data_IF_338319996752
#
_entry.id   IF_338319996752
#
_cell.length_a   1.000
_cell.length_b   1.000
_cell.length_c   1.000
_cell.angle_alpha   90.00
_cell.angle_beta   90.00
_cell.angle_gamma   90.00
#
_symmetry.space_group_name_H-M   'P 1'
#
loop_
_entity.id
_entity.type
_entity.pdbx_description
1 polymer ?
#
# COMPACT_ATOMS: atom_id res chain seq x y z
N UNK A 1 49.38 -4.81 38.85
CA UNK A 1 48.30 -5.52 40.05
C UNK A 1 46.96 -5.05 40.28
N UNK A 2 45.93 -5.13 40.64
CA UNK A 2 44.58 -4.83 40.99
C UNK A 2 43.54 -4.36 39.79
N UNK A 3 42.87 -5.82 39.22
CA UNK A 3 41.48 -5.64 39.16
C UNK A 3 40.75 -5.90 40.39
N UNK A 4 39.45 -5.69 40.71
CA UNK A 4 38.37 -6.12 39.95
C UNK A 4 37.12 -5.15 39.73
N UNK A 5 35.77 -5.90 39.09
CA UNK A 5 34.79 -5.61 39.39
C UNK A 5 33.79 -4.00 39.15
N UNK A 6 32.77 -4.09 38.05
CA UNK A 6 31.73 -5.05 38.31
C UNK A 6 31.64 -5.44 36.66
N UNK A 7 31.10 -6.05 36.02
CA UNK A 7 29.85 -6.14 35.02
C UNK A 7 28.43 -5.17 35.37
N UNK A 8 27.77 -4.44 34.71
CA UNK A 8 26.79 -3.82 34.46
C UNK A 8 26.16 -4.46 32.98
N UNK A 9 25.68 -5.34 32.71
CA UNK A 9 24.36 -5.89 32.69
C UNK A 9 23.91 -5.37 31.16
N UNK A 10 23.76 -6.85 30.62
CA UNK A 10 22.87 -7.12 29.42
C UNK A 10 21.19 -6.57 29.62
N UNK A 11 21.06 -5.13 28.88
CA UNK A 11 19.87 -4.96 28.19
C UNK A 11 19.87 -4.26 26.75
N UNK A 12 19.07 -4.52 26.21
CA UNK A 12 17.83 -5.48 25.76
C UNK A 12 17.47 -6.23 24.78
N UNK A 13 17.87 -7.49 24.67
CA UNK A 13 16.72 -8.20 23.55
C UNK A 13 15.32 -7.70 23.80
N UNK A 14 14.47 -6.74 22.97
CA UNK A 14 12.95 -7.11 22.55
C UNK A 14 12.97 -6.18 21.75
N UNK A 15 13.03 -6.26 20.29
CA UNK A 15 12.20 -5.70 19.48
C UNK A 15 11.99 -6.50 18.55
N UNK A 16 10.69 -7.40 18.78
CA UNK A 16 10.16 -8.17 18.32
C UNK A 16 8.76 -7.51 18.00
N UNK A 17 8.59 -6.86 16.94
CA UNK A 17 7.20 -6.40 16.47
C UNK A 17 6.61 -7.75 15.92
N UNK A 18 6.08 -8.13 16.94
CA UNK A 18 4.56 -9.07 16.03
C UNK A 18 3.18 -8.10 15.84
N UNK A 19 3.20 -7.87 14.40
CA UNK A 19 2.29 -7.67 14.45
C UNK A 19 0.94 -8.79 14.20
N UNK A 20 0.03 -9.25 15.62
CA UNK A 20 -0.76 -9.56 15.32
C UNK A 20 -2.02 -9.01 15.62
N UNK A 21 -2.68 -8.69 14.44
CA UNK A 21 -3.78 -8.44 13.98
C UNK A 21 -4.38 -9.69 14.15
N UNK A 22 -5.43 -10.25 14.58
CA UNK A 22 -6.31 -11.32 15.31
C UNK A 22 -7.38 -10.40 15.91
N UNK A 23 -7.90 -10.13 14.87
CA UNK A 23 -9.37 -8.84 15.36
C UNK A 23 -9.83 -8.32 14.05
N UNK A 24 -10.63 -9.11 13.19
CA UNK A 24 -11.52 -8.53 12.06
C UNK A 24 -12.07 -7.24 12.55
N UNK A 25 -11.71 -5.72 12.03
CA UNK A 25 -12.91 -5.08 11.90
C UNK A 25 -11.73 -4.07 10.96
N UNK A 26 -11.26 -4.94 9.87
CA UNK A 26 -11.26 -3.87 8.73
C UNK A 26 -12.43 -3.26 7.93
N UNK A 27 -12.64 -2.34 7.44
CA UNK A 27 -13.81 -1.98 6.74
C UNK A 27 -13.90 -3.10 5.58
N UNK A 28 -15.05 -3.33 5.64
CA UNK A 28 -15.74 -4.49 4.50
C UNK A 28 -15.81 -3.68 3.05
N UNK A 29 -14.66 -3.96 2.84
CA UNK A 29 -14.52 -3.64 1.38
C UNK A 29 -15.63 -4.43 0.13
N UNK A 30 -16.81 -3.51 0.23
CA UNK A 30 -18.16 -4.64 -0.04
C UNK A 30 -19.26 -3.69 0.64
N UNK A 31 -19.82 -2.75 0.36
CA UNK A 31 -20.98 -1.72 0.11
C UNK A 31 -20.93 0.04 0.03
N UNK A 32 -20.62 0.07 -1.55
CA UNK A 32 -22.63 0.32 -1.93
C UNK A 32 -21.69 0.39 -4.09
N UNK A 33 -23.29 -0.39 -4.02
CA UNK A 33 -22.82 -0.74 -5.66
C UNK A 33 -23.26 1.00 -6.41
N UNK A 34 -21.96 1.47 -6.65
CA UNK A 34 -22.02 2.12 -7.81
C UNK A 34 -21.52 1.54 -8.69
N UNK A 35 -21.38 0.68 -9.60
CA UNK A 35 -20.84 -0.12 -10.81
C UNK A 35 -20.08 1.35 -11.56
N UNK A 36 -18.48 1.34 -11.27
CA UNK A 36 -18.13 2.23 -12.20
C UNK A 36 -18.19 2.09 -13.46
N UNK A 37 -18.38 2.92 -14.20
CA UNK A 37 -18.56 2.91 -16.13
C UNK A 37 -17.73 2.05 -16.07
N UNK A 38 -17.76 0.85 -16.92
CA UNK A 38 -17.07 -0.63 -17.40
C UNK A 38 -15.45 -0.36 -17.60
N UNK A 39 -14.78 0.63 -17.40
CA UNK A 39 -13.48 1.12 -17.63
C UNK A 39 -13.09 1.73 -16.32
N UNK A 40 -13.53 1.71 -15.46
CA UNK A 40 -12.84 2.76 -14.17
C UNK A 40 -13.11 1.32 -12.85
N UNK A 41 -11.29 0.97 -12.79
CA UNK A 41 -11.39 -0.13 -12.08
C UNK A 41 -10.36 0.61 -10.72
N UNK A 42 -10.70 0.23 -10.29
CA UNK A 42 -9.56 1.33 -8.99
C UNK A 42 -8.05 0.37 -8.57
N UNK A 43 -7.48 1.20 -7.84
CA UNK A 43 -5.97 1.01 -7.45
C UNK A 43 -6.10 -0.47 -6.75
N UNK A 44 -6.73 -0.97 -6.03
CA UNK A 44 -6.45 -2.03 -5.33
C UNK A 44 -7.00 -2.91 -5.45
N UNK A 45 -8.19 -3.33 -6.43
CA UNK A 45 -8.27 -4.41 -7.65
C UNK A 45 -7.25 -4.51 -8.42
N UNK A 46 -6.89 -3.45 -9.18
CA UNK A 46 -5.44 -3.90 -9.81
C UNK A 46 -4.62 -4.48 -9.51
N UNK A 47 -4.09 -3.80 -8.21
CA UNK A 47 -3.18 -4.71 -7.66
C UNK A 47 -4.14 -6.16 -6.92
N UNK A 48 -5.00 -6.34 -7.00
CA UNK A 48 -5.42 -7.77 -6.39
C UNK A 48 -5.81 -8.51 -7.72
N UNK A 49 -6.01 -8.08 -8.81
CA UNK A 49 -5.60 -9.25 -10.26
C UNK A 49 -4.12 -9.17 -10.62
N UNK A 50 -3.72 -8.75 -9.78
CA UNK A 50 -1.40 -8.98 -10.34
C UNK A 50 -1.35 -7.87 -11.06
N UNK A 51 -1.71 -6.69 -11.36
CA UNK A 51 -0.99 -5.72 -11.98
C UNK A 51 -0.15 -4.91 -10.70
N UNK A 52 1.56 -4.19 -11.61
CA UNK A 52 2.20 -4.40 -10.65
C UNK A 52 2.36 -2.43 -10.77
N UNK A 53 2.94 -1.76 -9.77
CA UNK A 53 3.27 -0.39 -9.88
C UNK A 53 4.87 -0.36 -10.61
N UNK A 54 4.36 0.54 -11.53
CA UNK A 54 6.08 0.06 -12.20
C UNK A 54 6.69 1.88 -12.23
N UNK A 55 5.52 2.79 -11.73
CA UNK A 55 5.49 4.26 -11.33
C UNK A 55 5.14 5.04 -10.55
N UNK A 56 5.32 6.11 -9.66
CA UNK A 56 3.91 7.04 -9.24
C UNK A 56 5.02 8.15 -9.25
N UNK A 57 4.25 9.08 -10.15
CA UNK A 57 5.07 10.05 -10.46
C UNK A 57 3.90 11.19 -10.03
N UNK A 58 4.55 12.11 -8.96
CA UNK A 58 4.22 13.56 -8.90
C UNK A 58 3.43 14.47 -9.81
N UNK A 59 1.70 14.92 -9.82
CA UNK A 59 1.39 15.46 -10.85
C UNK A 59 1.27 16.72 -9.88
N UNK A 60 2.01 17.89 -10.43
CA UNK A 60 1.26 19.13 -9.64
C UNK A 60 1.76 19.38 -7.89
N UNK A 61 2.30 19.04 -7.49
CA UNK A 61 2.48 18.53 -6.34
C UNK A 61 1.58 18.12 -5.00
N UNK A 62 0.29 18.20 -5.69
CA UNK A 62 -0.95 17.75 -4.90
C UNK A 62 -1.49 16.17 -5.13
N UNK A 63 -1.42 15.93 -6.19
CA UNK A 63 -1.48 14.12 -7.18
C UNK A 63 -0.70 13.49 -7.48
N UNK A 64 -0.84 12.24 -7.22
CA UNK A 64 -0.09 11.43 -7.66
C UNK A 64 -0.73 10.59 -8.66
N UNK A 65 0.06 10.09 -9.76
CA UNK A 65 -0.63 9.40 -10.74
C UNK A 65 0.61 7.62 -10.53
N UNK A 66 -0.37 6.69 -10.65
CA UNK A 66 0.52 5.54 -9.95
C UNK A 66 0.32 4.75 -11.82
N UNK A 67 1.25 4.06 -11.95
CA UNK A 67 1.14 3.16 -13.43
C UNK A 67 1.00 1.78 -13.29
N UNK A 68 0.44 1.45 -13.45
CA UNK A 68 0.29 -0.07 -13.18
C UNK A 68 0.43 -0.95 -14.72
N UNK A 69 1.14 -2.01 -14.67
CA UNK A 69 1.18 -2.63 -15.95
C UNK A 69 1.41 -4.46 -14.95
N UNK A 70 0.38 -4.68 -15.76
CA UNK A 70 0.50 -6.14 -15.92
C UNK A 70 0.44 -7.18 -17.81
N UNK A 71 1.19 -7.69 -17.84
CA UNK A 71 1.97 -8.08 -19.95
C UNK A 71 1.77 -7.37 -20.40
N UNK A 72 0.45 -6.83 -21.61
CA UNK A 72 0.77 -5.66 -22.41
C UNK A 72 -0.11 -4.76 -21.98
N UNK A 73 -0.99 -4.99 -20.34
CA UNK A 73 -1.56 -4.06 -20.40
C UNK A 73 -1.20 -3.40 -19.11
N UNK A 74 -1.49 -1.91 -19.64
CA UNK A 74 -1.34 -0.49 -18.61
C UNK A 74 -2.75 0.30 -18.31
N UNK A 75 -2.13 0.62 -17.08
CA UNK A 75 -3.30 1.68 -16.30
C UNK A 75 -2.50 3.04 -15.98
N UNK A 76 -3.38 4.18 -15.89
CA UNK A 76 -3.03 5.00 -14.57
C UNK A 76 -4.01 5.41 -13.55
N UNK A 77 -3.66 5.05 -12.63
CA UNK A 77 -4.25 5.61 -11.47
C UNK A 77 -4.24 6.86 -10.84
N UNK A 78 -5.35 7.54 -10.72
CA UNK A 78 -4.77 9.27 -10.08
C UNK A 78 -5.58 9.50 -8.80
N UNK A 79 -4.91 9.37 -7.75
CA UNK A 79 -5.32 9.31 -6.25
C UNK A 79 -6.15 10.81 -6.38
N UNK A 80 -7.40 10.71 -6.28
CA UNK A 80 -8.33 11.84 -5.84
C UNK A 80 -8.52 12.07 -3.92
N UNK A 81 -8.25 11.17 -3.50
CA UNK A 81 -7.95 11.48 -2.00
C UNK A 81 -7.36 10.55 -1.58
N UNK A 82 -6.91 10.61 -0.33
CA UNK A 82 -5.75 9.16 0.33
C UNK A 82 -6.70 7.77 0.22
N UNK A 83 -8.08 7.81 0.02
CA UNK A 83 -9.05 6.38 0.03
C UNK A 83 -9.96 6.17 -1.15
N UNK A 84 -9.77 7.24 -2.14
CA UNK A 84 -9.92 7.36 -3.26
C UNK A 84 -9.35 7.48 -4.26
N UNK A 85 -9.40 6.30 -5.73
CA UNK A 85 -8.28 6.11 -6.70
C UNK A 85 -9.25 6.03 -7.56
N UNK A 86 -9.07 6.49 -9.09
CA UNK A 86 -9.56 6.41 -10.10
C UNK A 86 -8.74 6.40 -11.29
N UNK A 87 -8.74 5.03 -11.81
CA UNK A 87 -7.98 4.81 -12.96
C UNK A 87 -8.61 4.14 -14.17
N UNK A 88 -7.38 4.40 -14.91
CA UNK A 88 -8.27 4.89 -16.49
C UNK A 88 -6.73 3.71 -16.81
N UNK A 89 -7.47 2.89 -18.35
CA UNK A 89 -6.74 1.80 -19.20
C UNK A 89 -5.64 2.70 -19.87
N UNK A 90 -4.65 2.48 -20.35
CA UNK A 90 -3.73 2.98 -20.99
C UNK A 90 -3.34 1.95 -22.41
N UNK A 91 -4.18 2.07 -23.26
CA UNK A 91 -4.40 1.40 -24.38
C UNK A 91 -3.34 1.99 -25.28
#
# INVERSE_FOLDING_TARGET
MKLPALATVVLLLASGAYAQQAGGLGPKLGQEDVAPPANKASMGELLSRGYQIKAAVPNGGKFFVVFLQKDQSAYACEMKSLTSSQCGALN
#
